data_IF_496303835893
#
_entry.id   IF_496303835893
#
_cell.length_a   1.000
_cell.length_b   1.000
_cell.length_c   1.000
_cell.angle_alpha   90.00
_cell.angle_beta   90.00
_cell.angle_gamma   90.00
#
_symmetry.space_group_name_H-M   'P 1'
#
loop_
_entity.id
_entity.type
_entity.pdbx_description
1 polymer ?
#
# COMPACT_ATOMS: atom_id res chain seq x y z
N UNK A 1 8.06 -24.06 -20.80
CA UNK A 1 7.31 -23.95 -19.48
C UNK A 1 6.34 -23.72 -19.98
N UNK A 2 4.66 -24.67 -19.28
CA UNK A 2 3.53 -24.86 -19.52
C UNK A 2 2.74 -24.64 -18.82
N UNK A 3 2.59 -23.77 -17.55
CA UNK A 3 1.34 -22.89 -16.66
C UNK A 3 -0.08 -23.92 -17.51
N UNK A 4 -1.22 -24.10 -16.88
CA UNK A 4 -2.06 -24.94 -17.44
C UNK A 4 -1.90 -26.11 -18.45
N UNK A 5 -0.55 -26.89 -18.30
CA UNK A 5 -0.20 -28.25 -18.55
C UNK A 5 -1.66 -29.23 -18.31
N UNK A 6 -2.04 -30.06 -18.64
CA UNK A 6 -2.65 -30.97 -18.35
C UNK A 6 -1.97 -32.09 -17.39
N UNK A 7 -2.87 -32.63 -16.14
CA UNK A 7 -2.20 -33.24 -15.56
C UNK A 7 -2.84 -34.55 -14.93
N UNK A 8 -2.50 -35.88 -14.51
CA UNK A 8 -3.30 -36.58 -13.84
C UNK A 8 -3.99 -36.53 -12.67
N UNK A 9 -5.34 -35.88 -12.06
CA UNK A 9 -5.97 -35.49 -11.15
C UNK A 9 -5.74 -36.62 -9.60
N UNK A 10 -5.61 -37.89 -10.00
CA UNK A 10 -5.56 -38.78 -9.32
C UNK A 10 -3.97 -39.96 -9.18
N UNK A 11 -3.26 -38.93 -9.68
CA UNK A 11 -1.66 -39.20 -9.61
C UNK A 11 -1.17 -38.53 -8.86
N UNK A 12 -0.89 -38.66 -7.79
CA UNK A 12 -0.34 -37.18 -6.82
C UNK A 12 1.37 -36.86 -7.05
N UNK A 13 1.81 -37.38 -8.04
CA UNK A 13 3.11 -37.67 -8.98
C UNK A 13 3.06 -36.01 -9.34
N UNK A 14 4.27 -35.28 -8.13
CA UNK A 14 4.26 -33.50 -8.68
C UNK A 14 5.53 -33.40 -10.02
N UNK A 15 6.14 -34.33 -10.36
CA UNK A 15 6.84 -34.38 -11.83
C UNK A 15 6.00 -34.08 -12.72
N UNK A 16 4.16 -34.34 -13.15
CA UNK A 16 3.65 -34.09 -14.25
C UNK A 16 3.75 -32.71 -14.40
N UNK A 17 3.78 -31.44 -13.63
CA UNK A 17 3.79 -30.40 -14.08
C UNK A 17 5.59 -30.07 -14.65
N UNK A 18 5.97 -29.35 -15.75
CA UNK A 18 7.05 -28.57 -16.15
C UNK A 18 7.53 -28.08 -15.27
N UNK A 19 6.70 -26.72 -14.85
CA UNK A 19 7.18 -26.19 -13.80
C UNK A 19 7.63 -26.06 -12.06
N UNK A 20 7.15 -27.57 -11.58
CA UNK A 20 7.71 -28.27 -10.47
C UNK A 20 9.32 -27.68 -10.51
N UNK A 21 9.46 -27.42 -8.66
CA UNK A 21 8.72 -27.46 -7.91
C UNK A 21 7.34 -26.07 -7.25
N UNK A 22 6.94 -25.50 -8.25
CA UNK A 22 6.60 -24.20 -8.80
C UNK A 22 4.98 -24.59 -9.35
N UNK A 23 4.92 -25.76 -10.47
CA UNK A 23 3.82 -26.05 -10.13
C UNK A 23 2.97 -26.71 -9.43
N UNK A 24 1.82 -27.02 -9.29
CA UNK A 24 1.12 -27.98 -8.08
C UNK A 24 0.02 -28.74 -9.63
N UNK A 25 -0.27 -30.04 -9.53
CA UNK A 25 -1.39 -30.28 -10.18
C UNK A 25 -2.41 -30.37 -9.18
N UNK A 26 -3.70 -29.51 -9.55
CA UNK A 26 -4.73 -29.18 -9.06
C UNK A 26 -6.00 -29.28 -10.20
N UNK A 27 -7.02 -30.06 -9.77
CA UNK A 27 -8.01 -30.83 -11.05
C UNK A 27 -7.66 -30.99 -11.99
N UNK A 28 -6.25 -31.16 -12.29
CA UNK A 28 -6.38 -32.12 -13.39
C UNK A 28 -5.46 -31.17 -14.40
N UNK A 29 -5.46 -29.98 -14.05
CA UNK A 29 -4.45 -29.07 -14.28
C UNK A 29 -2.96 -28.54 -13.41
N UNK A 30 -1.90 -28.26 -14.25
CA UNK A 30 -0.92 -27.44 -13.88
C UNK A 30 -0.98 -26.14 -13.73
N UNK A 31 -1.22 -25.57 -11.76
CA UNK A 31 -1.34 -24.62 -11.59
C UNK A 31 -0.46 -24.04 -10.52
N UNK A 32 0.11 -22.58 -10.73
CA UNK A 32 1.51 -22.12 -9.83
C UNK A 32 1.15 -22.27 -8.65
N UNK A 33 1.94 -22.42 -7.64
CA UNK A 33 1.48 -21.84 -6.69
C UNK A 33 1.37 -20.31 -5.87
N UNK A 34 0.19 -20.29 -5.77
CA UNK A 34 0.18 -18.60 -6.01
C UNK A 34 0.50 -18.23 -4.72
N UNK A 35 0.98 -18.69 -3.67
CA UNK A 35 1.55 -18.12 -2.60
C UNK A 35 2.84 -17.56 -2.64
N UNK A 36 3.85 -18.01 -3.68
CA UNK A 36 5.13 -17.37 -4.12
C UNK A 36 5.36 -17.21 -5.81
N UNK A 37 4.39 -17.45 -6.40
CA UNK A 37 4.51 -17.70 -7.47
C UNK A 37 3.23 -17.31 -8.50
N UNK A 38 3.41 -16.61 -9.55
CA UNK A 38 2.16 -16.44 -10.28
C UNK A 38 2.61 -16.94 -11.84
N UNK A 39 1.21 -16.67 -12.74
CA UNK A 39 1.59 -17.20 -14.13
C UNK A 39 2.34 -15.81 -15.39
N UNK A 40 3.10 -16.20 -15.78
CA UNK A 40 3.31 -15.09 -16.70
C UNK A 40 3.82 -16.03 -18.10
N UNK A 41 3.39 -15.88 -18.94
CA UNK A 41 3.49 -16.75 -20.20
C UNK A 41 3.97 -18.18 -20.49
N UNK A 42 2.67 -18.24 -19.82
CA UNK A 42 2.39 -20.33 -19.56
C UNK A 42 3.74 -20.72 -18.70
N UNK A 43 4.43 -19.89 -17.86
CA UNK A 43 5.21 -20.31 -16.86
C UNK A 43 5.23 -19.33 -15.21
N UNK A 44 5.24 -20.56 -14.51
CA UNK A 44 5.46 -20.08 -12.98
C UNK A 44 6.21 -19.32 -12.57
N UNK A 45 6.51 -17.80 -12.60
CA UNK A 45 7.23 -17.18 -12.02
C UNK A 45 7.34 -16.22 -10.54
N UNK A 46 8.77 -16.50 -10.43
CA UNK A 46 8.22 -15.88 -8.85
C UNK A 46 7.77 -14.51 -8.31
N UNK A 47 6.95 -14.37 -7.61
CA UNK A 47 6.16 -13.26 -7.07
C UNK A 47 7.36 -12.41 -6.00
N UNK A 48 7.34 -11.16 -6.15
CA UNK A 48 8.40 -9.86 -6.47
C UNK A 48 8.13 -9.41 -4.65
N UNK A 49 9.05 -10.35 -3.79
CA UNK A 49 8.82 -10.03 -2.26
C UNK A 49 9.07 -8.60 -2.04
N UNK A 50 10.26 -7.87 -2.46
CA UNK A 50 10.79 -6.55 -2.21
C UNK A 50 9.99 -5.22 -2.55
N UNK A 51 9.30 -4.67 -1.79
CA UNK A 51 8.61 -3.68 -2.56
C UNK A 51 9.39 -2.29 -2.57
N UNK A 52 9.29 -1.85 -3.73
CA UNK A 52 10.18 -0.44 -4.25
C UNK A 52 11.62 -0.92 -4.89
N UNK A 53 11.28 -2.19 -5.35
CA UNK A 53 12.45 -2.59 -6.27
C UNK A 53 12.02 -3.11 -8.12
N UNK A 54 12.40 -2.54 -8.92
CA UNK A 54 12.40 -2.11 -10.17
C UNK A 54 12.60 -3.64 -10.93
N UNK A 55 11.89 -4.23 -11.11
CA UNK A 55 11.22 -6.00 -11.45
C UNK A 55 10.07 -6.13 -11.45
N UNK A 56 9.31 -5.43 -11.55
CA UNK A 56 7.71 -5.67 -11.61
C UNK A 56 7.26 -5.48 -13.76
N UNK A 57 6.75 -6.57 -14.56
CA UNK A 57 6.33 -5.64 -15.77
C UNK A 57 5.45 -4.89 -15.61
N UNK A 58 5.19 -4.05 -16.43
CA UNK A 58 3.39 -3.28 -15.91
C UNK A 58 2.78 -3.70 -17.10
N UNK A 59 3.11 -4.20 -18.08
CA UNK A 59 2.27 -4.36 -19.55
C UNK A 59 1.94 -5.79 -19.24
N UNK A 60 2.43 -6.61 -18.31
CA UNK A 60 1.53 -8.05 -17.46
C UNK A 60 0.45 -7.49 -16.66
N UNK A 61 -1.28 -7.32 -17.32
CA UNK A 61 -2.14 -6.66 -16.78
C UNK A 61 -2.43 -7.59 -15.31
N UNK A 62 -1.65 -8.86 -14.66
CA UNK A 62 -2.16 -9.11 -13.72
C UNK A 62 -1.22 -8.84 -12.19
N UNK A 63 -2.27 -8.32 -11.62
CA UNK A 63 -1.37 -7.43 -10.68
C UNK A 63 -1.15 -8.20 -9.45
N UNK A 64 -0.85 -9.60 -9.96
CA UNK A 64 0.14 -10.98 -9.05
C UNK A 64 1.08 -11.20 -9.40
N UNK A 65 2.20 -9.91 -9.65
CA UNK A 65 3.12 -9.81 -9.50
C UNK A 65 3.86 -9.79 -8.29
N UNK A 66 3.44 -9.16 -7.37
CA UNK A 66 3.36 -8.69 -6.54
C UNK A 66 3.10 -9.60 -4.93
N UNK A 67 3.99 -9.83 -4.27
CA UNK A 67 3.74 -10.86 -2.98
C UNK A 67 2.91 -10.52 -2.00
N UNK A 68 3.27 -9.25 -2.00
CA UNK A 68 2.11 -9.11 -1.27
C UNK A 68 1.02 -8.47 -1.52
N UNK A 69 -0.34 -8.92 -0.54
CA UNK A 69 -1.74 -9.05 -1.40
C UNK A 69 -2.19 -7.13 -1.70
N UNK A 70 -1.41 -6.68 -0.89
CA UNK A 70 -1.84 -5.10 -1.00
C UNK A 70 -1.19 -4.19 -1.90
N UNK A 71 -0.15 -5.14 -2.71
CA UNK A 71 1.07 -4.20 -3.74
C UNK A 71 0.30 -4.55 -5.04
N UNK A 72 0.40 -3.30 -6.07
CA UNK A 72 0.00 -3.64 -7.47
C UNK A 72 1.41 -3.10 -8.02
N UNK A 73 1.53 -3.69 -9.20
CA UNK A 73 2.51 -3.31 -10.08
C UNK A 73 2.36 -2.13 -10.34
N UNK A 74 3.19 -0.77 -10.12
CA UNK A 74 3.09 0.18 -10.60
C UNK A 74 3.64 0.72 -11.92
N UNK A 75 2.79 1.22 -12.69
CA UNK A 75 2.70 1.34 -14.20
C UNK A 75 3.42 2.26 -14.36
N UNK A 76 3.69 3.47 -14.02
CA UNK A 76 4.82 4.40 -14.06
C UNK A 76 6.71 4.09 -13.91
N UNK A 77 6.34 3.53 -12.34
CA UNK A 77 8.24 2.98 -11.18
C UNK A 77 8.09 1.92 -11.75
N UNK A 78 7.41 1.12 -12.53
CA UNK A 78 7.84 -0.93 -12.74
C UNK A 78 8.34 -1.33 -11.28
N UNK A 79 7.87 -1.01 -9.90
CA UNK A 79 7.81 -1.38 -8.82
C UNK A 79 6.96 -1.96 -8.31
N UNK A 80 6.63 -2.98 -7.24
CA UNK A 80 5.62 -3.06 -6.62
C UNK A 80 5.11 -1.92 -5.39
N UNK A 81 4.60 -1.35 -5.85
CA UNK A 81 3.50 0.18 -4.69
C UNK A 81 2.33 -0.59 -3.88
N UNK A 82 2.40 0.32 -3.08
CA UNK A 82 1.07 -0.61 -1.90
C UNK A 82 -0.04 0.42 -2.80
N UNK A 83 -1.26 -0.52 -2.40
CA UNK A 83 -2.39 0.09 -2.74
C UNK A 83 -2.78 1.16 -2.16
N UNK A 84 -3.90 1.97 -2.81
CA UNK A 84 -4.16 3.34 -2.45
C UNK A 84 -4.20 3.73 -0.34
N UNK A 85 -4.79 2.09 0.30
CA UNK A 85 -4.85 2.78 1.89
C UNK A 85 -4.09 2.01 2.25
N UNK A 86 -2.88 1.64 1.59
CA UNK A 86 -1.85 0.85 2.43
C UNK A 86 -0.35 1.93 2.50
N UNK A 87 0.37 1.59 2.90
CA UNK A 87 2.07 1.96 2.77
C UNK A 87 3.35 1.07 3.20
N UNK A 88 4.48 1.07 2.55
CA UNK A 88 5.31 0.25 2.87
C UNK A 88 5.98 0.48 4.24
N UNK A 89 5.79 -0.76 5.27
CA UNK A 89 6.22 -1.11 6.61
C UNK A 89 7.03 -2.65 6.26
N UNK A 90 8.84 -2.00 6.20
CA UNK A 90 9.55 -3.22 5.61
C UNK A 90 9.09 -3.95 4.44
N UNK A 91 8.67 -4.82 4.16
CA UNK A 91 8.51 -5.10 3.46
C UNK A 91 7.58 -5.78 2.99
N UNK A 92 6.15 -5.09 3.88
CA UNK A 92 5.12 -5.16 3.79
C UNK A 92 4.42 -4.29 3.39
N UNK A 93 2.91 -4.24 2.79
CA UNK A 93 2.15 -3.40 2.60
C UNK A 93 0.67 -3.22 3.71
N UNK A 94 1.11 -2.36 5.07
CA UNK A 94 0.27 -2.15 6.02
C UNK A 94 -1.33 -0.93 6.12
N UNK A 95 -1.98 -1.24 6.22
CA UNK A 95 -2.68 -0.10 6.71
C UNK A 95 -2.46 1.30 6.75
N UNK A 96 -2.76 2.33 6.43
CA UNK A 96 -2.63 3.81 6.93
C UNK A 96 -3.36 4.31 7.58
N UNK A 97 -2.43 4.84 8.37
CA UNK A 97 -3.11 5.43 9.67
C UNK A 97 -4.15 6.29 9.64
N UNK A 98 -5.11 6.05 10.49
CA UNK A 98 -5.87 7.36 10.91
C UNK A 98 -5.41 8.61 11.67
N UNK A 99 -6.06 9.83 11.74
CA UNK A 99 -5.89 10.96 12.84
C UNK A 99 -5.63 10.85 13.61
N UNK A 100 -4.80 11.28 14.30
CA UNK A 100 -4.58 11.14 15.85
C UNK A 100 -3.40 9.57 16.29
N UNK A 101 -3.45 9.21 15.25
CA UNK A 101 -2.96 7.87 15.97
C UNK A 101 -1.26 8.35 15.65
N UNK A 102 -0.54 7.54 16.29
CA UNK A 102 0.84 7.39 16.41
C UNK A 102 1.45 6.70 15.07
N UNK A 103 2.52 7.70 14.52
CA UNK A 103 3.07 7.34 13.32
C UNK A 103 4.95 7.77 13.35
N UNK A 104 5.91 7.15 12.40
CA UNK A 104 7.49 7.47 12.85
C UNK A 104 7.66 8.35 11.53
N UNK A 105 8.36 9.32 12.44
CA UNK A 105 8.64 10.52 11.40
C UNK A 105 10.00 9.89 10.83
N UNK A 106 10.29 9.14 11.37
CA UNK A 106 11.78 8.80 10.28
C UNK A 106 11.42 7.52 9.31
N UNK A 107 10.24 7.11 9.12
CA UNK A 107 9.76 6.33 8.01
C UNK A 107 10.06 7.46 6.89
N UNK A 108 10.57 7.27 5.66
CA UNK A 108 11.01 8.11 4.36
C UNK A 108 9.37 8.17 3.50
N UNK A 109 8.72 6.90 3.71
CA UNK A 109 7.64 6.97 3.19
C UNK A 109 6.50 7.90 4.07
N UNK A 110 6.22 8.73 3.55
CA UNK A 110 5.37 9.96 3.77
C UNK A 110 3.63 9.43 3.64
N UNK A 111 3.83 8.14 3.54
CA UNK A 111 2.39 7.92 3.07
C UNK A 111 1.92 6.90 4.21
N UNK A 112 2.31 7.31 5.23
CA UNK A 112 1.82 6.54 6.73
C UNK A 112 0.43 6.77 7.19
N UNK A 113 0.01 8.16 7.16
CA UNK A 113 -0.97 8.61 7.39
C UNK A 113 -2.13 8.48 6.08
N UNK A 114 -3.23 8.37 6.75
CA UNK A 114 -4.63 8.61 5.83
C UNK A 114 -4.31 9.71 4.85
N UNK A 115 -5.17 9.52 3.65
CA UNK A 115 -4.89 10.40 2.63
C UNK A 115 -5.63 12.11 3.09
N UNK A 116 -4.72 13.28 2.72
CA UNK A 116 -4.32 13.98 2.90
C UNK A 116 -4.35 14.28 4.92
N UNK A 117 -3.42 13.49 5.23
CA UNK A 117 -2.76 13.72 6.36
C UNK A 117 -1.52 13.52 6.47
N UNK A 118 -0.61 13.84 7.45
CA UNK A 118 0.78 13.44 7.41
C UNK A 118 1.25 13.62 8.48
N UNK A 119 2.33 12.73 8.63
CA UNK A 119 3.19 12.55 10.22
C UNK A 119 3.99 13.98 10.81
N UNK A 120 3.44 14.51 11.61
CA UNK A 120 3.69 15.67 12.42
C UNK A 120 4.11 15.28 14.05
N UNK A 121 5.10 15.91 14.14
CA UNK A 121 5.62 16.28 16.51
C UNK A 121 7.05 15.70 16.51
N UNK A 122 7.55 16.00 17.36
CA UNK A 122 8.90 15.68 17.51
C UNK A 122 9.36 14.89 18.53
N UNK A 123 10.71 14.40 18.70
CA UNK A 123 10.88 13.09 19.63
C UNK A 123 10.13 12.26 20.12
N UNK A 124 9.81 11.45 18.91
CA UNK A 124 9.15 10.15 19.70
C UNK A 124 7.75 10.07 20.27
N UNK A 125 7.14 11.40 19.52
CA UNK A 125 5.71 11.61 20.10
C UNK A 125 4.89 11.89 18.54
N UNK A 126 5.49 11.48 17.31
CA UNK A 126 4.84 12.08 16.01
C UNK A 126 3.31 11.18 15.88
N UNK A 127 2.23 11.98 15.85
CA UNK A 127 0.83 11.28 15.13
C UNK A 127 0.88 12.06 13.80
N UNK A 128 -0.50 11.26 13.02
CA UNK A 128 -0.63 11.42 11.72
C UNK A 128 -2.12 12.78 12.03
N UNK A 129 -1.91 13.67 11.35
CA UNK A 129 -2.41 15.01 11.70
C UNK A 129 -3.03 15.19 9.74
N UNK A 130 -4.07 15.90 9.90
CA UNK A 130 -4.87 16.25 8.88
C UNK A 130 -3.52 17.71 7.99
N UNK A 131 -3.73 17.31 6.98
CA UNK A 131 -3.18 18.58 6.21
C UNK A 131 -4.07 19.62 6.51
N UNK A 132 -3.26 21.19 5.62
CA UNK A 132 -4.22 22.27 6.15
C UNK A 132 -5.93 22.61 5.56
N UNK A 133 -6.97 22.36 5.29
CA UNK A 133 -8.11 22.07 4.45
C UNK A 133 -8.79 21.60 4.39
N UNK A 134 -8.23 20.31 5.69
CA UNK A 134 -8.98 18.88 6.29
C UNK A 134 -9.37 19.12 7.15
N UNK A 135 -10.35 18.45 7.99
CA UNK A 135 -10.63 17.55 9.10
C UNK A 135 -10.77 16.56 8.82
N UNK A 136 -10.65 15.84 10.44
CA UNK A 136 -10.91 14.33 10.77
C UNK A 136 -12.84 14.10 10.67
N UNK A 137 -12.78 13.28 9.84
CA UNK A 137 -14.75 12.95 9.91
C UNK A 137 -14.35 11.50 9.46
N UNK A 138 -15.33 10.44 10.34
CA UNK A 138 -15.65 9.22 9.89
C UNK A 138 -14.43 8.13 9.64
N UNK A 139 -12.94 8.82 9.72
CA UNK A 139 -11.63 7.36 9.81
C UNK A 139 -10.51 8.00 8.70
N UNK A 140 -11.38 9.33 8.13
CA UNK A 140 -10.39 10.45 6.84
C UNK A 140 -10.58 12.19 6.87
N UNK A 141 -9.64 11.99 6.68
CA UNK A 141 -9.15 13.61 6.27
C UNK A 141 -10.23 14.47 4.77
N UNK A 142 -11.13 14.83 5.77
CA UNK A 142 -12.52 15.35 4.32
C UNK A 142 -12.20 16.70 4.24
N UNK A 143 -12.18 17.42 3.11
CA UNK A 143 -12.55 19.02 2.94
C UNK A 143 -13.56 19.65 4.04
N UNK A 144 -13.01 20.64 4.65
CA UNK A 144 -13.14 21.18 5.91
C UNK A 144 -14.98 21.93 4.78
N UNK A 145 -16.30 21.38 4.44
CA UNK A 145 -17.15 21.97 4.22
C UNK A 145 -17.63 23.11 4.90
N UNK A 146 -16.97 24.10 5.33
CA UNK A 146 -17.69 25.41 5.55
C UNK A 146 -19.09 25.55 4.73
N UNK A 147 -20.26 24.91 5.94
CA UNK A 147 -21.37 25.19 5.29
C UNK A 147 -21.29 26.72 5.59
N UNK A 148 -20.98 27.42 4.31
CA UNK A 148 -21.54 29.19 4.12
C UNK A 148 -23.06 28.75 4.11
N UNK A 149 -23.86 28.65 5.20
CA UNK A 149 -25.02 28.92 5.52
C UNK A 149 -25.26 30.87 5.71
N UNK A 150 -25.75 31.15 4.21
CA UNK A 150 -25.94 32.62 4.08
C UNK A 150 -27.03 32.82 5.04
N UNK A 151 -26.39 33.14 6.46
CA UNK A 151 -26.84 34.06 7.44
C UNK A 151 -25.59 34.39 8.58
N UNK A 152 -25.69 35.84 8.58
CA UNK A 152 -24.79 36.60 9.44
C UNK A 152 -24.28 36.14 10.87
N UNK A 153 -23.17 35.70 11.54
CA UNK A 153 -22.87 35.52 12.66
C UNK A 153 -21.14 35.30 12.54
N UNK A 154 -20.38 36.49 12.60
CA UNK A 154 -18.80 36.30 12.78
C UNK A 154 -18.75 35.82 14.26
N UNK A 155 -18.08 34.56 14.28
CA UNK A 155 -17.98 33.33 15.34
C UNK A 155 -16.37 33.28 14.84
N UNK A 156 -15.15 34.51 15.39
CA UNK A 156 -14.12 34.16 15.32
C UNK A 156 -13.73 32.68 15.89
N UNK A 157 -12.84 31.91 14.62
CA UNK A 157 -11.78 30.85 15.47
C UNK A 157 -10.60 30.98 16.15
N UNK A 158 -10.38 30.49 17.63
CA UNK A 158 -9.60 30.40 18.67
C UNK A 158 -8.26 30.31 18.09
N UNK A 159 -7.63 31.57 17.67
CA UNK A 159 -5.82 31.71 17.45
C UNK A 159 -5.26 30.97 17.94
N UNK A 160 -4.87 29.92 18.58
CA UNK A 160 -3.66 29.57 18.72
C UNK A 160 -2.40 30.03 18.45
N UNK A 161 -2.12 31.58 19.40
CA UNK A 161 -0.39 31.76 18.92
C UNK A 161 0.16 31.21 19.29
N UNK A 162 1.16 30.76 18.48
CA UNK A 162 2.98 29.96 18.68
C UNK A 162 3.34 31.02 19.78
N UNK A 163 4.21 30.77 21.05
CA UNK A 163 5.01 31.78 21.54
C UNK A 163 6.02 32.34 20.77
N UNK A 164 5.45 33.53 20.40
CA UNK A 164 7.00 34.13 20.55
C UNK A 164 7.27 34.78 22.11
N UNK A 165 8.68 34.23 21.63
CA UNK A 165 9.94 34.97 22.79
C UNK A 165 10.94 33.69 22.52
N UNK A 166 12.24 34.50 22.10
CA UNK A 166 13.47 35.33 22.87
C UNK A 166 14.38 36.03 22.07
N UNK A 167 14.23 36.96 22.31
CA UNK A 167 14.96 38.35 21.92
C UNK A 167 16.30 38.00 21.22
N UNK A 168 16.67 38.70 20.28
CA UNK A 168 18.42 38.47 20.06
C UNK A 168 18.88 39.91 20.82
N UNK A 169 19.78 39.88 21.85
CA UNK A 169 20.38 40.63 22.40
C UNK A 169 22.00 40.45 22.52
#
# INVERSE_FOLDING_TARGET
AKAEQLCDANNPNPYQCLDYPYAICFGGKCVCNESTHFTSNDTCKRRIRDLNITNCNPRIPDRNQCLDPYATCNIISSVCDCDKDHFISGTSCVERLPDGVKCDINVKDEKQCADNAHCAGHGGSAICICNWGFVFSDGACTVETTVSSAAGTTTTAPQFQPPLDVVIG
#
